data_IF_676850875722
#
_entry.id   IF_676850875722
#
_cell.length_a   1.000
_cell.length_b   1.000
_cell.length_c   1.000
_cell.angle_alpha   90.00
_cell.angle_beta   90.00
_cell.angle_gamma   90.00
#
_symmetry.space_group_name_H-M   'P 1'
#
loop_
_entity.id
_entity.type
_entity.pdbx_description
1 polymer ?
#
# COMPACT_ATOMS: atom_id res chain seq x y z
N UNK A 1 4.96 -18.51 -23.47
CA UNK A 1 4.21 -17.71 -22.03
C UNK A 1 4.74 -16.42 -22.04
N UNK A 2 3.67 -15.47 -22.24
CA UNK A 2 4.05 -13.75 -22.06
C UNK A 2 4.94 -13.50 -20.72
N UNK A 3 6.00 -13.11 -20.79
CA UNK A 3 6.37 -12.55 -19.24
C UNK A 3 6.10 -11.21 -19.24
N UNK A 4 6.15 -11.08 -17.92
CA UNK A 4 5.05 -9.89 -17.34
C UNK A 4 6.49 -8.75 -16.90
N UNK A 5 6.59 -7.46 -17.65
CA UNK A 5 7.73 -7.03 -17.35
C UNK A 5 7.21 -5.41 -16.88
N UNK A 6 5.76 -5.18 -17.20
CA UNK A 6 5.60 -4.05 -16.49
C UNK A 6 4.72 -3.79 -15.11
N UNK A 7 5.34 -4.75 -14.47
CA UNK A 7 5.28 -4.93 -12.98
C UNK A 7 5.34 -3.69 -12.26
N UNK A 8 3.90 -3.53 -12.08
CA UNK A 8 3.46 -2.40 -10.85
C UNK A 8 3.22 -2.59 -9.67
N UNK A 9 3.19 -1.74 -8.26
CA UNK A 9 2.60 -2.16 -7.35
C UNK A 9 1.84 -0.68 -6.80
N UNK A 10 0.92 -0.40 -6.42
CA UNK A 10 0.09 0.82 -5.86
C UNK A 10 -0.14 1.00 -4.48
N UNK A 11 -0.60 -0.40 -3.89
CA UNK A 11 -0.69 -0.53 -2.69
C UNK A 11 0.88 -1.36 -1.68
N UNK A 12 1.31 -0.62 -1.55
CA UNK A 12 2.59 -1.28 -0.52
C UNK A 12 2.70 -0.40 0.70
N UNK A 13 2.74 -1.05 1.83
CA UNK A 13 3.34 -0.37 3.12
C UNK A 13 4.36 -0.70 3.58
N UNK A 14 5.55 0.44 3.72
CA UNK A 14 6.59 0.37 4.28
C UNK A 14 7.04 -0.67 5.71
N UNK A 15 5.97 -0.02 6.70
CA UNK A 15 6.31 -0.30 7.76
C UNK A 15 5.45 -2.14 7.80
N UNK A 16 5.32 -2.89 6.84
CA UNK A 16 4.46 -4.19 6.74
C UNK A 16 5.84 -4.78 5.65
N UNK A 17 6.47 -3.96 5.21
CA UNK A 17 7.89 -4.96 4.26
C UNK A 17 8.83 -4.73 4.74
N UNK A 18 9.86 -4.24 5.80
CA UNK A 18 10.74 -4.75 6.41
C UNK A 18 11.34 -5.74 6.49
N UNK A 19 12.35 -6.14 6.43
CA UNK A 19 13.05 -7.41 6.47
C UNK A 19 13.33 -7.68 7.66
N UNK A 20 13.00 -9.01 8.14
CA UNK A 20 13.30 -9.09 9.75
C UNK A 20 14.85 -9.02 10.10
N UNK A 21 15.81 -9.08 8.88
CA UNK A 21 17.00 -9.26 9.39
C UNK A 21 17.54 -7.67 9.47
N UNK A 22 16.80 -6.21 9.05
CA UNK A 22 16.72 -5.47 9.02
C UNK A 22 16.55 -4.56 10.27
N UNK A 23 15.14 -5.27 10.82
CA UNK A 23 14.95 -5.19 12.49
C UNK A 23 15.95 -5.73 13.52
N UNK A 24 16.34 -6.99 13.33
CA UNK A 24 17.00 -7.45 13.64
C UNK A 24 18.31 -6.93 14.40
N UNK A 25 19.12 -6.31 13.01
CA UNK A 25 20.39 -4.90 13.13
C UNK A 25 19.72 -4.01 14.01
N UNK A 26 18.74 -3.30 13.34
CA UNK A 26 18.30 -2.10 14.28
C UNK A 26 18.17 -2.25 15.79
N UNK A 27 16.95 -3.12 16.01
CA UNK A 27 16.93 -3.39 17.12
C UNK A 27 18.45 -3.81 18.12
N UNK A 28 19.66 -3.86 17.55
CA UNK A 28 20.20 -4.19 18.34
C UNK A 28 21.16 -2.90 18.49
N UNK A 29 21.52 -2.30 17.66
CA UNK A 29 22.64 -0.91 17.15
C UNK A 29 21.55 -0.30 18.60
N UNK A 30 20.13 -0.17 18.47
CA UNK A 30 19.41 0.97 19.06
C UNK A 30 19.51 0.44 20.36
N UNK A 31 19.77 -0.44 20.50
CA UNK A 31 19.36 -1.18 22.03
C UNK A 31 17.52 -1.60 22.48
N UNK A 32 16.29 -1.53 21.13
CA UNK A 32 15.34 -1.78 20.93
C UNK A 32 14.86 -3.21 21.75
N UNK A 33 14.24 -3.16 22.97
CA UNK A 33 13.49 -4.16 23.73
C UNK A 33 11.99 -4.72 22.69
N UNK A 34 11.57 -5.86 22.63
CA UNK A 34 12.18 -7.07 23.36
C UNK A 34 13.28 -7.52 22.02
N UNK A 35 13.11 -7.26 20.89
CA UNK A 35 13.96 -7.71 19.93
C UNK A 35 15.51 -7.03 19.83
N UNK A 36 16.10 -6.73 20.71
CA UNK A 36 17.42 -7.16 20.80
C UNK A 36 18.09 -8.13 21.24
N UNK A 37 17.19 -8.13 22.00
CA UNK A 37 17.63 -9.85 22.55
C UNK A 37 17.00 -11.48 22.22
N UNK A 38 15.96 -11.18 21.35
CA UNK A 38 15.36 -11.75 20.19
C UNK A 38 16.63 -12.82 19.16
N UNK A 39 16.65 -13.47 18.84
CA UNK A 39 16.81 -14.71 18.05
C UNK A 39 16.34 -13.52 16.07
N UNK A 40 17.20 -14.10 15.46
CA UNK A 40 16.42 -13.45 13.92
C UNK A 40 15.36 -14.44 13.31
N UNK A 41 15.25 -15.66 13.75
CA UNK A 41 13.92 -16.89 14.08
C UNK A 41 12.84 -16.16 14.80
N UNK A 42 13.25 -16.00 15.66
CA UNK A 42 11.51 -15.13 17.05
C UNK A 42 11.60 -14.04 16.10
N UNK A 43 12.18 -13.36 15.38
CA UNK A 43 11.88 -11.92 15.04
C UNK A 43 11.09 -12.24 13.61
N UNK A 44 11.77 -13.10 13.15
CA UNK A 44 10.65 -13.44 11.77
C UNK A 44 8.90 -13.68 12.11
N UNK A 45 9.32 -14.57 12.91
CA UNK A 45 7.88 -15.28 13.59
C UNK A 45 6.92 -14.44 13.80
N UNK A 46 7.98 -13.17 14.50
CA UNK A 46 6.76 -12.47 15.36
C UNK A 46 5.98 -10.92 14.02
N UNK A 47 6.87 -11.64 13.14
CA UNK A 47 6.50 -10.27 11.69
C UNK A 47 5.65 -10.88 11.02
N UNK A 48 4.88 -11.95 10.80
CA UNK A 48 4.49 -12.95 10.17
C UNK A 48 3.31 -13.07 10.55
N UNK A 49 2.12 -13.18 10.00
CA UNK A 49 1.05 -13.67 10.06
C UNK A 49 0.85 -15.51 9.50
N UNK A 50 0.90 -16.19 10.38
CA UNK A 50 0.57 -17.32 9.80
C UNK A 50 -0.43 -17.72 8.80
N UNK A 51 -0.12 -18.95 8.03
CA UNK A 51 -1.19 -18.90 6.86
C UNK A 51 -2.55 -19.30 7.62
N UNK A 52 -3.97 -18.52 7.26
CA UNK A 52 -4.90 -18.96 7.59
C UNK A 52 -5.27 -18.40 8.96
N UNK A 53 -4.29 -17.73 9.39
CA UNK A 53 -4.37 -16.74 10.48
C UNK A 53 -5.10 -14.79 10.32
N UNK A 54 -5.42 -14.25 11.20
CA UNK A 54 -5.55 -13.13 10.95
C UNK A 54 -5.01 -12.38 12.40
N UNK A 55 -4.65 -11.02 11.89
CA UNK A 55 -4.04 -10.35 13.46
C UNK A 55 -4.70 -8.92 13.51
N UNK A 56 -6.03 -8.76 13.68
CA UNK A 56 -6.67 -7.81 14.15
C UNK A 56 -6.52 -6.55 14.91
N UNK A 57 -5.06 -6.92 15.60
CA UNK A 57 -4.81 -5.76 16.49
C UNK A 57 -3.09 -5.22 15.92
N UNK A 58 -3.11 -5.61 15.00
CA UNK A 58 -1.60 -5.21 14.10
C UNK A 58 -0.44 -5.26 14.71
N UNK A 59 -0.07 -6.71 15.78
CA UNK A 59 0.95 -6.87 16.64
C UNK A 59 2.04 -6.87 15.36
N UNK A 60 1.58 -8.03 14.73
CA UNK A 60 3.15 -8.34 13.92
C UNK A 60 3.75 -7.22 13.10
N UNK A 61 2.82 -5.67 12.94
CA UNK A 61 3.57 -4.47 12.45
C UNK A 61 4.63 -4.16 13.71
N UNK A 62 4.22 -4.27 14.68
CA UNK A 62 5.21 -3.45 16.11
C UNK A 62 6.67 -3.70 15.82
N UNK A 63 7.45 -4.54 15.65
CA UNK A 63 9.03 -4.96 15.28
C UNK A 63 9.06 -4.08 14.04
N UNK A 64 8.57 -4.10 13.66
CA UNK A 64 9.16 -3.11 12.28
C UNK A 64 8.75 -1.10 13.05
N UNK A 65 8.02 -1.21 13.77
CA UNK A 65 7.02 0.27 14.22
C UNK A 65 8.43 0.80 15.03
N UNK A 66 8.89 -0.11 16.23
CA UNK A 66 9.91 0.11 16.88
C UNK A 66 11.08 0.40 16.57
N UNK A 67 11.55 -0.22 15.42
CA UNK A 67 13.08 0.33 14.91
C UNK A 67 12.90 1.05 13.61
N UNK A 68 11.64 1.93 13.88
CA UNK A 68 11.62 2.92 12.56
C UNK A 68 11.21 4.17 13.34
N UNK A 69 11.39 4.50 14.57
CA UNK A 69 11.35 5.69 15.52
C UNK A 69 12.36 6.37 15.20
N UNK A 70 13.33 6.24 14.62
CA UNK A 70 14.68 7.30 14.13
C UNK A 70 14.92 7.34 12.91
N UNK A 71 15.64 8.76 12.67
CA UNK A 71 15.68 9.35 11.30
C UNK A 71 16.48 7.83 10.46
N UNK A 72 17.59 7.52 11.07
CA UNK A 72 18.28 6.73 10.90
C UNK A 72 17.25 5.39 10.35
N UNK A 73 16.76 4.63 11.07
CA UNK A 73 15.91 3.62 10.75
C UNK A 73 14.73 3.88 9.47
N UNK A 74 14.46 4.73 9.87
CA UNK A 74 13.20 4.70 8.44
C UNK A 74 14.28 5.27 7.04
N UNK A 75 15.26 5.76 7.13
CA UNK A 75 16.15 6.11 6.13
C UNK A 75 16.46 4.94 5.37
N UNK A 76 17.02 3.83 6.36
CA UNK A 76 17.24 2.37 6.23
C UNK A 76 15.87 1.44 5.43
N UNK A 77 15.20 1.77 6.43
CA UNK A 77 13.90 0.63 5.96
C UNK A 77 13.39 1.03 4.35
N UNK A 78 13.22 2.54 4.40
CA UNK A 78 12.49 2.48 2.64
C UNK A 78 13.79 2.79 1.78
N UNK A 79 14.67 2.87 2.00
CA UNK A 79 16.45 2.45 0.98
C UNK A 79 15.80 0.95 0.51
N UNK A 80 16.11 0.29 1.50
CA UNK A 80 16.25 -1.46 1.46
C UNK A 80 15.13 -1.69 0.96
N UNK A 81 13.77 -1.20 0.84
CA UNK A 81 12.82 -1.73 0.59
C UNK A 81 12.83 -1.15 -1.22
N UNK A 82 12.99 0.01 -1.52
CA UNK A 82 13.05 -0.01 -2.79
C UNK A 82 14.32 -0.63 -3.58
N UNK A 83 15.45 -0.78 -3.14
CA UNK A 83 16.70 -1.91 -3.81
C UNK A 83 15.83 -3.14 -3.80
N UNK A 84 14.93 -4.39 -2.76
CA UNK A 84 14.20 -4.76 -2.84
C UNK A 84 12.76 -5.16 -4.49
N UNK A 85 12.56 -4.28 -4.53
CA UNK A 85 11.74 -3.75 -5.74
C UNK A 85 11.85 -3.91 -6.62
N UNK A 86 13.47 -3.39 -6.66
CA UNK A 86 14.39 -3.00 -8.43
C UNK A 86 14.88 -4.62 -8.56
N UNK A 87 15.42 -5.36 -7.06
CA UNK A 87 15.47 -6.55 -7.55
C UNK A 87 14.19 -7.64 -7.88
N UNK A 88 13.51 -7.82 -7.52
CA UNK A 88 12.50 -7.99 -8.07
C UNK A 88 11.50 -7.68 -9.66
N UNK A 89 12.31 -7.10 -10.14
CA UNK A 89 11.93 -6.37 -11.06
C UNK A 89 10.90 -5.33 -11.91
N UNK A 90 9.85 -4.72 -10.42
CA UNK A 90 9.16 -3.66 -10.48
C UNK A 90 9.91 -2.29 -11.46
N UNK A 91 8.88 -1.92 -12.11
CA UNK A 91 9.65 -0.93 -12.73
C UNK A 91 8.56 0.49 -12.15
N UNK A 92 7.60 0.58 -11.41
CA UNK A 92 7.04 1.37 -10.65
C UNK A 92 6.02 0.98 -9.11
N UNK A 93 6.39 1.89 -8.20
CA UNK A 93 5.86 1.55 -7.05
C UNK A 93 5.27 2.92 -6.01
N UNK A 94 4.69 2.48 -5.57
CA UNK A 94 3.68 3.55 -4.66
C UNK A 94 3.86 3.16 -2.62
N UNK A 95 4.57 3.76 -2.51
CA UNK A 95 5.41 2.97 -1.13
C UNK A 95 3.88 4.07 0.30
N UNK A 96 3.08 3.27 0.98
CA UNK A 96 2.96 4.03 1.83
C UNK A 96 2.95 3.84 3.24
N UNK A 97 2.86 4.59 4.24
CA UNK A 97 2.95 4.54 5.88
C UNK A 97 2.34 5.80 6.20
N UNK A 98 1.92 5.55 7.84
CA UNK A 98 1.42 6.41 8.41
C UNK A 98 2.49 7.44 9.58
N UNK A 99 2.86 8.79 9.15
CA UNK A 99 3.92 9.61 9.79
C UNK A 99 3.67 9.32 11.35
N UNK A 100 2.45 9.45 11.74
CA UNK A 100 1.93 9.64 12.82
C UNK A 100 2.39 8.77 13.96
N UNK A 101 2.82 7.57 13.55
CA UNK A 101 3.09 6.30 14.35
C UNK A 101 4.80 5.88 14.63
N UNK A 102 5.78 7.42 14.26
CA UNK A 102 7.10 7.27 14.64
C UNK A 102 7.37 8.43 14.86
N UNK A 103 6.27 9.10 16.16
CA UNK A 103 6.67 10.46 17.00
C UNK A 103 7.51 10.00 18.35
N UNK A 104 8.25 9.00 18.46
CA UNK A 104 8.83 8.87 20.19
C UNK A 104 10.02 9.75 20.09
N UNK A 105 11.08 10.14 19.05
CA UNK A 105 12.06 10.95 18.81
C UNK A 105 12.08 11.89 18.01
N UNK A 106 11.02 12.08 17.26
CA UNK A 106 11.09 13.02 15.74
C UNK A 106 9.33 13.75 15.67
N UNK A 107 9.42 14.68 14.66
CA UNK A 107 8.37 15.20 14.08
C UNK A 107 7.69 14.41 13.04
N UNK A 108 6.44 14.37 12.84
CA UNK A 108 6.07 13.90 11.69
C UNK A 108 6.36 14.49 10.33
N UNK A 109 7.19 15.71 9.84
CA UNK A 109 7.92 16.28 9.40
C UNK A 109 9.21 15.87 9.40
N UNK A 110 9.92 16.03 10.11
CA UNK A 110 11.01 15.05 10.22
C UNK A 110 10.83 13.61 9.67
N UNK A 111 9.81 12.58 10.16
CA UNK A 111 9.61 11.15 10.20
C UNK A 111 9.60 11.43 8.32
N UNK A 112 8.71 12.08 7.43
CA UNK A 112 7.92 12.80 6.04
C UNK A 112 9.87 12.38 5.51
N UNK A 113 10.52 13.55 5.88
CA UNK A 113 11.94 14.16 5.53
C UNK A 113 12.69 12.75 5.05
N UNK A 114 12.93 11.58 6.61
CA UNK A 114 13.63 10.84 6.64
C UNK A 114 13.21 9.46 5.51
N UNK A 115 11.91 9.30 5.31
CA UNK A 115 11.28 8.61 4.27
C UNK A 115 11.55 9.22 2.99
N UNK A 116 11.86 10.03 2.22
CA UNK A 116 12.10 10.92 0.98
C UNK A 116 13.62 10.83 1.20
N UNK A 117 14.20 10.75 2.31
CA UNK A 117 16.00 10.47 1.95
C UNK A 117 16.16 9.30 1.43
N UNK A 118 15.27 8.36 2.41
CA UNK A 118 15.51 6.56 2.14
C UNK A 118 14.85 6.47 0.81
N UNK A 119 13.95 6.68 0.44
CA UNK A 119 13.51 7.11 -1.30
C UNK A 119 14.48 7.26 -2.46
N UNK A 120 15.37 8.88 -1.77
CA UNK A 120 16.16 9.03 -3.04
C UNK A 120 17.25 8.08 -3.07
N UNK A 121 17.75 7.56 -1.89
CA UNK A 121 19.25 7.01 -1.47
C UNK A 121 19.08 5.72 -2.53
N UNK A 122 17.51 4.74 -2.40
CA UNK A 122 17.14 3.90 -2.67
C UNK A 122 17.23 3.77 -4.49
N UNK A 123 16.71 4.54 -4.60
CA UNK A 123 16.22 5.00 -6.01
C UNK A 123 17.77 5.40 -6.99
N UNK A 124 18.61 6.06 -6.20
CA UNK A 124 19.87 6.45 -7.30
C UNK A 124 20.30 5.45 -7.44
N UNK A 125 20.62 3.89 -6.44
CA UNK A 125 21.04 2.91 -6.90
C UNK A 125 20.31 2.02 -8.35
N UNK A 126 18.74 2.54 -8.36
CA UNK A 126 18.07 1.45 -9.16
C UNK A 126 18.15 1.98 -10.57
N UNK A 127 18.44 0.90 -11.53
CA UNK A 127 18.21 1.22 -13.53
C UNK A 127 17.42 1.53 -13.61
N UNK A 128 16.16 1.09 -13.14
CA UNK A 128 14.48 1.24 -13.94
C UNK A 128 13.43 1.11 -13.43
N UNK A 129 13.35 1.28 -11.62
CA UNK A 129 12.53 1.07 -10.66
C UNK A 129 12.14 3.02 -10.61
N UNK A 130 10.97 3.38 -10.41
CA UNK A 130 10.80 4.49 -10.29
C UNK A 130 9.82 4.21 -9.36
N UNK A 131 9.52 5.28 -7.96
CA UNK A 131 8.89 4.87 -6.93
C UNK A 131 8.10 6.62 -6.38
N UNK A 132 7.54 6.47 -5.60
CA UNK A 132 6.69 7.52 -4.59
C UNK A 132 6.22 7.28 -3.47
N UNK A 133 5.84 7.99 -2.24
CA UNK A 133 5.49 8.10 -1.36
C UNK A 133 4.21 8.30 -1.11
N UNK A 134 3.20 7.85 -0.68
CA UNK A 134 1.64 8.14 -0.42
C UNK A 134 1.83 8.45 0.99
N UNK A 135 1.53 9.13 2.01
CA UNK A 135 1.20 9.65 3.45
C UNK A 135 -0.12 8.88 3.89
N UNK A 136 -0.33 8.10 5.18
CA UNK A 136 -1.42 7.72 5.38
C UNK A 136 -1.82 8.67 6.70
N UNK A 137 -3.53 9.54 6.71
CA UNK A 137 -4.08 9.16 7.37
C UNK A 137 -4.65 8.03 8.03
N UNK A 138 -5.21 8.34 9.52
CA UNK A 138 -5.40 6.74 10.11
C UNK A 138 -6.63 7.26 10.21
N UNK A 139 -7.57 5.93 10.25
CA UNK A 139 -9.30 5.72 10.70
C UNK A 139 -8.97 5.23 11.85
N UNK A 140 -9.62 6.02 12.99
CA UNK A 140 -9.73 5.49 14.25
C UNK A 140 -11.67 5.42 14.45
N UNK A 141 -12.12 4.63 15.51
CA UNK A 141 -13.34 4.22 16.33
C UNK A 141 -13.97 5.70 16.47
N UNK A 142 -12.96 6.78 16.78
CA UNK A 142 -13.68 8.66 17.22
C UNK A 142 -12.79 8.93 16.13
N UNK A 143 -12.97 9.78 14.80
CA UNK A 143 -11.98 10.16 13.96
C UNK A 143 -11.33 11.59 14.78
N UNK A 144 -12.45 12.36 15.83
CA UNK A 144 -11.88 13.58 16.77
C UNK A 144 -10.41 12.80 17.53
N UNK A 145 -9.68 11.57 17.35
CA UNK A 145 -8.89 10.62 18.64
C UNK A 145 -7.86 11.92 17.67
N UNK A 146 -7.39 11.62 16.42
CA UNK A 146 -6.29 11.71 15.63
C UNK A 146 -6.72 12.96 14.29
N UNK A 147 -7.33 14.05 14.74
CA UNK A 147 -8.03 14.40 13.61
C UNK A 147 -6.30 15.57 13.44
N UNK A 148 -5.95 15.87 14.15
CA UNK A 148 -4.71 17.15 14.15
C UNK A 148 -3.91 16.64 13.64
N UNK A 149 -3.16 14.77 14.04
CA UNK A 149 -2.15 13.90 13.58
C UNK A 149 -2.48 14.36 11.67
N UNK A 150 -3.87 13.48 11.64
CA UNK A 150 -4.45 13.72 10.39
C UNK A 150 -4.33 14.86 9.57
N UNK A 151 -4.34 15.79 9.67
CA UNK A 151 -4.19 17.04 9.11
C UNK A 151 -3.16 17.84 9.04
N UNK A 152 -1.74 17.43 10.23
CA UNK A 152 -0.41 17.47 9.77
C UNK A 152 0.08 16.55 8.40
N UNK A 153 -0.75 15.42 9.13
CA UNK A 153 -0.03 14.63 7.83
C UNK A 153 -0.50 14.98 6.39
N UNK A 154 -1.98 15.66 5.94
CA UNK A 154 -2.57 16.22 4.84
C UNK A 154 -1.93 17.72 4.18
N UNK A 155 -1.33 17.92 5.54
CA UNK A 155 -0.59 19.45 4.89
C UNK A 155 0.92 19.11 5.01
N UNK A 156 1.59 17.92 5.41
CA UNK A 156 2.73 17.25 4.76
C UNK A 156 2.68 16.78 3.20
N UNK A 157 1.72 15.95 3.12
CA UNK A 157 1.38 15.76 1.87
C UNK A 157 1.70 16.83 0.55
N UNK A 158 0.54 17.71 1.04
CA UNK A 158 0.68 18.67 0.29
C UNK A 158 2.28 19.25 -0.43
N UNK A 159 2.46 19.87 1.38
CA UNK A 159 4.24 20.59 1.37
C UNK A 159 5.16 20.11 0.64
N UNK A 160 5.18 18.67 0.44
CA UNK A 160 6.19 17.80 -0.22
C UNK A 160 5.88 16.59 -1.64
N UNK A 161 4.85 17.42 -2.14
CA UNK A 161 4.07 16.90 -3.49
C UNK A 161 4.85 17.34 -4.32
N UNK A 162 5.48 16.16 -5.38
CA UNK A 162 6.10 16.31 -6.24
C UNK A 162 7.35 16.37 -5.74
N UNK A 163 8.08 16.41 -4.56
CA UNK A 163 9.33 16.29 -4.12
C UNK A 163 9.70 14.92 -3.73
N UNK A 164 8.96 13.58 -3.88
CA UNK A 164 8.95 12.31 -3.38
C UNK A 164 7.77 12.13 -2.88
N UNK A 165 6.78 12.76 -2.12
CA UNK A 165 5.50 12.51 -1.84
C UNK A 165 4.50 13.00 -3.42
N UNK A 166 3.58 11.42 -3.72
CA UNK A 166 2.67 11.48 -4.69
C UNK A 166 1.15 11.96 -4.65
N UNK A 167 0.98 11.17 -3.08
CA UNK A 167 -0.50 11.39 -3.03
C UNK A 167 -0.77 10.95 -1.15
N UNK A 168 -1.85 11.21 -0.90
CA UNK A 168 -2.30 11.06 0.41
C UNK A 168 -3.52 9.68 0.40
N UNK A 169 -3.49 8.98 1.72
CA UNK A 169 -4.21 7.64 1.28
C UNK A 169 -4.66 7.89 3.44
N UNK A 170 -6.35 7.24 3.16
CA UNK A 170 -6.98 7.05 5.00
C UNK A 170 -6.81 5.35 4.81
N UNK A 171 -6.09 4.68 5.94
CA UNK A 171 -5.55 3.57 6.21
C UNK A 171 -6.11 3.19 8.08
N UNK A 172 -6.32 2.16 8.19
CA UNK A 172 -6.65 1.58 9.81
C UNK A 172 -8.01 1.13 9.37
N UNK A 173 -8.56 1.46 10.33
CA UNK A 173 -10.22 0.89 10.65
C UNK A 173 -11.17 1.15 9.62
N UNK A 174 -11.83 0.68 9.44
CA UNK A 174 -12.64 1.10 8.69
C UNK A 174 -14.34 1.43 9.16
N UNK A 175 -13.73 2.24 10.34
CA UNK A 175 -15.15 2.88 11.49
C UNK A 175 -15.08 4.42 11.35
N UNK A 176 -16.30 4.82 11.11
CA UNK A 176 -16.93 6.06 10.88
C UNK A 176 -16.44 6.68 9.83
N UNK A 177 -16.81 6.35 8.98
CA UNK A 177 -15.65 6.74 7.54
C UNK A 177 -16.39 8.04 6.88
N UNK A 178 -17.57 8.48 7.01
CA UNK A 178 -18.25 10.16 7.00
C UNK A 178 -17.45 10.97 8.04
N UNK A 179 -16.50 10.90 9.05
CA UNK A 179 -16.22 11.73 9.93
C UNK A 179 -14.51 11.91 9.33
N UNK A 180 -14.34 11.74 7.75
CA UNK A 180 -13.07 12.17 7.66
C UNK A 180 -13.21 12.68 6.34
N UNK A 181 -14.22 13.66 5.95
CA UNK A 181 -14.73 14.05 4.75
C UNK A 181 -13.77 15.21 4.52
N UNK A 182 -13.75 15.58 5.79
CA UNK A 182 -12.75 17.25 5.50
C UNK A 182 -11.77 17.06 5.24
N UNK A 183 -10.97 16.11 5.18
CA UNK A 183 -9.79 15.33 4.95
C UNK A 183 -9.38 15.58 3.60
N UNK A 184 -10.63 14.74 2.98
CA UNK A 184 -10.33 14.59 1.33
C UNK A 184 -10.83 16.03 0.79
N UNK A 185 -12.09 16.49 1.39
CA UNK A 185 -12.84 17.89 0.82
C UNK A 185 -11.08 18.85 0.52
N UNK A 186 -10.34 18.96 1.42
CA UNK A 186 -9.59 19.73 1.65
C UNK A 186 -8.10 19.34 0.84
N UNK A 187 -8.15 18.13 0.59
CA UNK A 187 -7.24 17.52 0.03
C UNK A 187 -7.42 17.38 -1.54
N UNK A 188 -8.69 17.45 -2.10
CA UNK A 188 -9.01 17.85 -3.71
C UNK A 188 -8.96 19.44 -3.40
N UNK A 189 -9.14 20.21 -2.89
CA UNK A 189 -9.27 21.87 -2.86
C UNK A 189 -7.34 21.90 -3.12
N UNK A 190 -6.47 21.23 -2.48
CA UNK A 190 -5.32 21.38 -2.95
C UNK A 190 -4.94 20.48 -4.14
N UNK A 191 -5.52 19.43 -4.53
CA UNK A 191 -5.04 18.89 -5.88
C UNK A 191 -4.59 17.95 -5.91
N UNK A 192 -4.10 16.98 -3.98
CA UNK A 192 -3.67 16.24 -3.79
C UNK A 192 -3.98 15.02 -4.28
N UNK A 193 -3.44 13.98 -4.91
CA UNK A 193 -4.23 12.85 -5.12
C UNK A 193 -4.51 11.68 -4.55
N UNK A 194 -5.65 10.89 -3.97
CA UNK A 194 -6.43 10.22 -2.79
C UNK A 194 -6.46 8.95 -3.35
N UNK A 195 -6.34 8.16 -2.59
CA UNK A 195 -6.49 6.38 -2.30
C UNK A 195 -6.92 6.79 -0.59
N UNK A 196 -8.00 5.47 -0.27
CA UNK A 196 -8.58 5.01 0.59
C UNK A 196 -8.64 3.77 1.08
N UNK A 197 -7.96 3.03 2.29
CA UNK A 197 -8.59 1.86 2.44
C UNK A 197 -9.94 1.47 2.39
N UNK A 198 -10.56 0.59 2.13
CA UNK A 198 -12.18 0.55 1.36
C UNK A 198 -12.11 -1.01 1.44
N UNK A 199 -12.30 -1.76 2.43
CA UNK A 199 -12.69 -3.54 2.30
C UNK A 199 -14.40 -3.89 1.88
N UNK A 200 -14.95 -3.20 3.06
CA UNK A 200 -16.32 -3.61 3.15
C UNK A 200 -17.13 -1.51 3.24
N UNK A 201 -16.71 -0.93 2.94
CA UNK A 201 -17.30 0.65 3.27
C UNK A 201 -17.22 1.48 1.64
N UNK A 202 -17.24 0.52 0.64
CA UNK A 202 -16.73 1.28 -0.84
C UNK A 202 -17.87 2.05 -0.78
N UNK A 203 -19.10 2.27 -0.36
CA UNK A 203 -19.81 3.17 -0.69
C UNK A 203 -19.85 4.80 -0.24
N UNK A 204 -18.91 4.55 1.50
CA UNK A 204 -18.24 5.86 1.72
C UNK A 204 -16.83 6.22 1.28
N UNK A 205 -16.35 5.45 0.85
CA UNK A 205 -15.03 5.47 -0.30
C UNK A 205 -15.35 6.34 -1.01
N UNK A 206 -16.48 5.99 -2.11
CA UNK A 206 -16.52 6.67 -2.99
C UNK A 206 -17.79 7.91 -2.95
N UNK A 207 -18.29 8.29 -1.78
CA UNK A 207 -18.33 9.75 -1.70
C UNK A 207 -17.44 10.71 -0.97
N UNK A 208 -16.19 10.00 -0.75
CA UNK A 208 -14.81 10.81 -0.82
C UNK A 208 -14.36 11.74 -2.31
N UNK A 209 -14.68 11.24 -3.64
CA UNK A 209 -14.51 11.29 -4.52
C UNK A 209 -12.92 10.78 -5.00
N UNK A 210 -12.32 10.20 -4.36
CA UNK A 210 -10.88 9.23 -4.73
C UNK A 210 -10.70 8.76 -5.99
N UNK A 211 -10.08 8.68 -6.54
CA UNK A 211 -9.62 7.98 -8.37
C UNK A 211 -9.34 6.76 -7.88
N UNK A 212 -9.07 6.72 -6.58
CA UNK A 212 -8.87 4.79 -6.33
C UNK A 212 -9.36 4.30 -4.79
N UNK A 213 -9.50 3.38 -4.50
CA UNK A 213 -9.81 2.48 -3.84
C UNK A 213 -8.92 1.20 -3.36
N UNK A 214 -8.47 1.34 -1.89
CA UNK A 214 -8.11 -0.10 -1.49
C UNK A 214 -8.70 -1.05 -1.46
N UNK A 215 -8.25 -2.36 -2.30
CA UNK A 215 -9.02 -3.39 -1.62
C UNK A 215 -10.05 -3.53 -2.34
N UNK A 216 -11.25 -2.93 -2.10
CA UNK A 216 -12.51 -2.45 -2.57
C UNK A 216 -13.32 -3.74 -3.04
N UNK A 217 -13.47 -4.58 -2.00
CA UNK A 217 -13.73 -6.14 -2.13
C UNK A 217 -15.41 -6.15 -1.73
N UNK A 218 -16.04 -5.34 -1.42
CA UNK A 218 -17.49 -4.94 -1.50
C UNK A 218 -18.17 -4.77 -2.53
N UNK A 219 -17.84 -4.31 -3.60
CA UNK A 219 -18.07 -3.84 -4.77
C UNK A 219 -18.61 -4.77 -5.38
N UNK A 220 -17.92 -6.28 -5.72
CA UNK A 220 -17.99 -7.82 -5.88
C UNK A 220 -19.09 -8.18 -5.48
N UNK A 221 -19.36 -7.56 -4.31
CA UNK A 221 -21.25 -8.54 -3.38
C UNK A 221 -22.14 -7.81 -3.98
N UNK A 222 -22.22 -6.33 -4.29
CA UNK A 222 -23.37 -5.41 -4.38
C UNK A 222 -22.98 -4.58 -5.60
N UNK A 223 -24.40 -5.09 -6.73
CA UNK A 223 -24.25 -4.72 -8.46
C UNK A 223 -24.25 -3.59 -8.48
N UNK A 224 -24.70 -2.52 -7.71
CA UNK A 224 -25.39 -0.96 -7.55
C UNK A 224 -23.43 -0.22 -7.40
N UNK A 225 -22.98 -0.91 -6.46
CA UNK A 225 -21.26 -0.68 -6.19
C UNK A 225 -20.39 -1.26 -6.96
N UNK A 226 -20.22 -2.08 -8.00
CA UNK A 226 -19.77 -2.72 -9.27
C UNK A 226 -20.24 -1.61 -10.16
N UNK A 227 -21.23 -1.03 -10.37
CA UNK A 227 -21.76 0.02 -11.79
C UNK A 227 -21.25 0.78 -11.09
N UNK A 228 -21.38 1.88 -10.49
CA UNK A 228 -20.88 2.79 -9.23
C UNK A 228 -19.27 2.99 -9.37
N UNK A 229 -18.59 2.07 -9.34
CA UNK A 229 -16.88 1.93 -9.56
C UNK A 229 -16.60 2.22 -11.08
N UNK A 230 -17.02 1.07 -12.12
CA UNK A 230 -17.14 1.13 -13.34
C UNK A 230 -17.40 2.62 -13.85
N UNK A 231 -18.95 2.95 -13.70
CA UNK A 231 -19.42 4.65 -14.28
C UNK A 231 -17.96 6.10 -13.36
N UNK A 232 -17.70 5.54 -12.76
CA UNK A 232 -16.85 6.39 -11.89
C UNK A 232 -15.06 6.35 -12.50
N UNK A 233 -15.24 5.28 -13.17
CA UNK A 233 -13.67 5.33 -13.81
C UNK A 233 -12.81 4.90 -12.20
N UNK A 234 -13.03 4.50 -11.35
CA UNK A 234 -12.33 4.16 -10.00
C UNK A 234 -11.82 2.69 -10.04
N UNK A 235 -10.03 3.00 -9.47
CA UNK A 235 -9.55 1.97 -9.95
C UNK A 235 -9.43 1.18 -8.72
N UNK A 236 -9.64 -0.19 -8.36
CA UNK A 236 -9.26 -1.12 -7.15
C UNK A 236 -8.07 -1.35 -7.22
N UNK A 237 -7.29 -1.01 -5.88
CA UNK A 237 -6.40 -1.64 -5.81
C UNK A 237 -6.08 -3.14 -4.67
N UNK A 238 -6.47 -4.08 -5.44
CA UNK A 238 -7.15 -5.33 -4.81
C UNK A 238 -5.40 -5.95 -4.25
N UNK A 239 -5.19 -6.79 -3.36
CA UNK A 239 -4.11 -7.44 -2.48
C UNK A 239 -4.59 -8.77 -2.72
N UNK A 240 -4.21 -10.06 -3.56
CA UNK A 240 -5.29 -11.48 -3.59
C UNK A 240 -4.58 -11.88 -1.90
N UNK A 241 -3.30 -12.33 -1.92
CA UNK A 241 -2.79 -12.61 -0.74
C UNK A 241 -3.18 -12.64 0.50
N UNK A 242 -3.35 -10.99 0.65
CA UNK A 242 -4.17 -10.32 2.12
C UNK A 242 -5.46 -10.57 2.61
N UNK A 243 -6.06 -11.30 1.03
CA UNK A 243 -7.79 -11.38 1.27
C UNK A 243 -8.05 -12.95 1.17
N UNK A 244 -7.10 -13.55 0.93
CA UNK A 244 -7.85 -15.32 1.01
C UNK A 244 -8.17 -16.08 2.40
N UNK A 245 -8.16 -15.37 3.60
CA UNK A 245 -8.21 -16.05 4.66
C UNK A 245 -9.65 -15.51 4.96
N UNK A 246 -10.25 -14.17 4.35
CA UNK A 246 -11.87 -13.18 4.30
C UNK A 246 -12.90 -13.87 4.20
N UNK A 247 -13.68 -14.03 5.05
CA UNK A 247 -14.98 -14.68 4.52
C UNK A 247 -15.46 -13.98 3.71
N UNK A 248 -15.81 -13.86 2.85
CA UNK A 248 -16.71 -12.76 1.81
C UNK A 248 -17.87 -13.03 1.64
N UNK A 249 -18.67 -13.91 2.15
CA UNK A 249 -20.08 -14.41 2.15
C UNK A 249 -20.06 -14.63 0.34
N UNK A 250 -19.45 -15.04 -0.01
CA UNK A 250 -19.10 -15.79 -1.16
C UNK A 250 -19.74 -17.27 -1.41
N UNK A 251 -19.99 -18.11 -2.42
CA UNK A 251 -20.63 -19.24 -1.87
C UNK A 251 -18.96 -20.06 -2.03
N UNK A 252 -18.78 -21.39 -1.77
CA UNK A 252 -17.38 -21.95 -1.71
C UNK A 252 -17.42 -22.24 -3.27
N UNK A 253 -18.25 -21.78 -4.37
CA UNK A 253 -17.76 -21.80 -5.62
C UNK A 253 -17.98 -21.08 -6.04
N UNK A 254 -18.18 -19.33 -5.47
CA UNK A 254 -17.66 -18.31 -6.29
C UNK A 254 -16.16 -17.77 -6.12
N UNK A 255 -15.45 -17.37 -7.40
CA UNK A 255 -14.48 -17.05 -7.48
C UNK A 255 -14.03 -15.50 -6.67
N UNK A 256 -12.84 -15.45 -6.26
CA UNK A 256 -12.43 -14.05 -5.36
C UNK A 256 -12.78 -12.61 -5.99
N UNK A 257 -13.19 -11.45 -5.27
CA UNK A 257 -13.88 -9.99 -6.00
C UNK A 257 -12.86 -9.94 -6.75
N UNK A 258 -11.49 -10.10 -7.02
CA UNK A 258 -10.71 -9.59 -8.07
C UNK A 258 -11.03 -9.87 -9.33
N UNK A 259 -11.49 -11.32 -9.50
CA UNK A 259 -11.84 -11.89 -11.07
C UNK A 259 -13.00 -11.64 -11.38
N UNK A 260 -14.24 -11.31 -10.38
CA UNK A 260 -15.60 -10.90 -10.80
C UNK A 260 -15.62 -9.50 -11.08
N UNK A 261 -14.35 -8.41 -10.31
CA UNK A 261 -14.37 -7.05 -11.28
C UNK A 261 -13.91 -6.49 -12.13
N UNK A 262 -12.82 -7.92 -11.85
CA UNK A 262 -11.93 -7.68 -13.27
C UNK A 262 -12.76 -7.91 -14.63
N UNK A 263 -14.00 -9.46 -14.49
CA UNK A 263 -14.89 -10.08 -16.02
C UNK A 263 -15.86 -8.59 -15.71
N UNK A 264 -16.59 -8.24 -14.78
CA UNK A 264 -17.83 -7.23 -14.92
C UNK A 264 -16.79 -5.92 -15.65
N UNK A 265 -15.25 -5.81 -16.00
CA UNK A 265 -15.07 -4.41 -16.47
C UNK A 265 -14.20 -3.68 -15.81
N UNK A 266 -14.57 -3.69 -13.83
CA UNK A 266 -13.95 -2.90 -13.15
C UNK A 266 -12.15 -2.47 -13.52
N UNK A 267 -11.98 -1.35 -13.44
CA UNK A 267 -10.55 -1.59 -13.20
C UNK A 267 -9.70 -2.23 -11.96
N UNK A 268 -9.02 -2.68 -12.09
CA UNK A 268 -8.63 -3.61 -10.68
C UNK A 268 -6.76 -3.79 -11.05
N UNK A 269 -6.39 -3.47 -9.90
CA UNK A 269 -4.74 -3.82 -9.77
C UNK A 269 -4.19 -4.94 -9.10
N UNK A 270 -3.12 -5.53 -9.14
CA UNK A 270 -2.48 -6.51 -8.45
C UNK A 270 -1.35 -5.78 -7.40
N UNK A 271 -1.76 -6.31 -6.33
CA UNK A 271 -0.65 -5.61 -5.50
C UNK A 271 -0.35 -6.19 -3.85
N UNK A 272 0.94 -6.31 -3.39
CA UNK A 272 1.45 -7.30 -2.42
C UNK A 272 0.73 -6.50 -0.92
N UNK A 273 0.55 -5.07 -0.43
CA UNK A 273 0.37 -4.66 0.59
C UNK A 273 1.18 -4.53 1.72
N UNK A 274 1.56 -5.98 2.39
CA UNK A 274 2.73 -6.07 3.11
C UNK A 274 3.66 -7.04 3.06
N UNK A 275 4.52 -6.65 2.34
CA UNK A 275 5.64 -8.26 1.49
C UNK A 275 6.09 -9.24 2.63
N UNK A 276 6.16 -8.59 4.10
CA UNK A 276 7.35 -8.98 5.16
C UNK A 276 6.14 -9.68 5.93
N UNK A 277 4.81 -9.59 6.44
CA UNK A 277 4.01 -9.40 7.23
C UNK A 277 2.97 -10.77 6.43
N UNK A 278 2.99 -11.02 5.20
CA UNK A 278 2.04 -11.64 4.22
C UNK A 278 3.13 -12.76 3.79
N UNK A 279 4.44 -12.70 3.74
CA UNK A 279 5.12 -13.38 3.62
C UNK A 279 5.12 -13.41 1.58
N UNK A 280 4.77 -12.37 0.80
CA UNK A 280 4.54 -12.22 -0.32
C UNK A 280 5.59 -11.71 -0.74
N UNK A 281 4.81 -11.41 -2.63
CA UNK A 281 5.54 -10.69 -3.33
C UNK A 281 4.80 -10.68 -4.42
N UNK A 282 5.24 -9.79 -5.78
CA UNK A 282 4.42 -9.81 -6.65
C UNK A 282 3.88 -10.25 -7.28
N UNK A 283 5.38 -11.44 -7.33
CA UNK A 283 4.62 -12.47 -8.71
C UNK A 283 4.01 -13.80 -7.49
N UNK A 284 4.44 -13.72 -6.36
CA UNK A 284 3.78 -14.60 -5.79
C UNK A 284 2.08 -13.90 -5.73
N UNK A 285 1.70 -12.62 -5.85
CA UNK A 285 0.57 -11.94 -6.18
C UNK A 285 -0.14 -12.91 -7.41
N UNK A 286 0.82 -12.69 -8.31
CA UNK A 286 0.35 -13.16 -9.83
C UNK A 286 0.29 -14.65 -10.03
N UNK A 287 0.54 -15.54 -9.15
CA UNK A 287 0.40 -16.69 -9.20
C UNK A 287 -0.89 -17.18 -8.64
N UNK A 288 -1.09 -16.67 -7.48
CA UNK A 288 -2.24 -16.68 -6.80
C UNK A 288 -3.67 -15.90 -8.23
N UNK A 289 -3.48 -15.09 -8.36
CA UNK A 289 -4.55 -14.53 -9.66
C UNK A 289 -4.15 -15.48 -10.66
N UNK A 290 -3.29 -16.55 -11.61
CA UNK A 290 -3.28 -17.82 -12.40
C UNK A 290 -3.89 -18.94 -12.10
N UNK A 291 -3.84 -18.92 -10.20
CA UNK A 291 -4.82 -20.36 -10.16
C UNK A 291 -6.41 -19.63 -9.77
N UNK A 292 -6.58 -18.63 -9.31
CA UNK A 292 -7.71 -18.28 -9.68
C UNK A 292 -8.54 -17.92 -11.20
N UNK A 293 -7.58 -18.25 -12.35
CA UNK A 293 -7.89 -18.54 -13.50
C UNK A 293 -7.59 -17.17 -14.33
N UNK A 294 -7.30 -16.03 -13.74
CA UNK A 294 -6.68 -14.71 -14.41
C UNK A 294 -5.47 -15.55 -15.38
N UNK A 295 -5.50 -15.07 -17.09
CA UNK A 295 -4.49 -15.18 -17.67
C UNK A 295 -2.71 -14.17 -17.55
N UNK A 296 -1.88 -14.23 -18.27
CA UNK A 296 -1.22 -13.67 -18.21
C UNK A 296 -1.43 -12.39 -18.98
N UNK A 297 -2.83 -12.22 -20.03
CA UNK A 297 -2.76 -11.32 -20.77
C UNK A 297 -3.95 -10.40 -19.26
N UNK A 298 -4.50 -10.85 -18.41
CA UNK A 298 -5.02 -10.42 -17.93
C UNK A 298 -4.42 -9.37 -16.82
N UNK A 299 -3.43 -10.09 -16.22
CA UNK A 299 -2.29 -9.53 -15.64
C UNK A 299 -1.88 -8.11 -15.93
N UNK A 300 -1.04 -8.35 -17.48
CA UNK A 300 -0.75 -7.61 -18.41
C UNK A 300 -1.78 -6.15 -18.28
N UNK A 301 -2.52 -6.40 -18.04
CA UNK A 301 -3.93 -5.58 -18.88
C UNK A 301 -4.09 -4.93 -17.31
N UNK A 302 -4.33 -5.45 -16.45
CA UNK A 302 -4.41 -5.31 -15.11
C UNK A 302 -2.80 -3.97 -14.21
N UNK A 303 -2.38 -4.76 -15.23
CA UNK A 303 -0.74 -3.34 -14.68
C UNK A 303 -0.53 -1.77 -15.95
N UNK A 304 -1.53 -2.63 -16.74
CA UNK A 304 -1.78 -1.32 -17.60
C UNK A 304 -2.54 -0.16 -17.06
N UNK A 305 -3.46 -0.59 -16.46
CA UNK A 305 -4.42 0.22 -15.38
C UNK A 305 -3.68 0.81 -14.26
N UNK A 306 -2.80 0.29 -13.36
CA UNK A 306 -2.11 0.88 -12.58
C UNK A 306 -0.64 1.79 -13.11
N UNK A 307 -0.77 1.57 -14.37
CA UNK A 307 0.36 3.04 -14.98
C UNK A 307 -0.60 3.86 -15.18
N UNK A 308 -1.95 3.62 -15.75
CA UNK A 308 -2.75 4.60 -15.65
C UNK A 308 -3.45 5.41 -14.58
N UNK A 309 -3.36 4.45 -13.84
CA UNK A 309 -4.17 4.95 -12.37
C UNK A 309 -3.09 5.28 -11.07
N UNK A 310 -1.51 4.90 -11.64
CA UNK A 310 -0.89 5.87 -10.49
C UNK A 310 -0.74 7.31 -10.04
N UNK A 311 0.21 8.05 -8.81
CA UNK A 311 -0.02 9.07 -9.00
C UNK A 311 1.23 9.77 -9.27
N UNK A 312 1.66 8.87 -10.52
CA UNK A 312 3.50 9.78 -11.14
C UNK A 312 2.68 10.67 -12.46
N UNK A 313 3.65 11.62 -12.15
CA UNK A 313 4.09 12.72 -13.27
C UNK A 313 3.39 12.21 -14.64
N UNK A 314 2.60 12.88 -15.52
CA UNK A 314 2.14 12.47 -17.19
C UNK A 314 3.48 12.19 -17.78
N UNK A 315 4.92 12.22 -17.42
CA UNK A 315 5.64 12.00 -18.42
C UNK A 315 5.89 10.54 -17.76
N UNK A 316 6.47 10.36 -16.47
CA UNK A 316 6.60 9.17 -16.09
C UNK A 316 5.80 8.01 -16.49
N UNK A 317 4.37 8.22 -16.41
CA UNK A 317 3.56 7.47 -17.23
C UNK A 317 4.00 7.60 -18.33
N UNK A 318 4.44 8.34 -19.52
CA UNK A 318 4.42 8.09 -20.65
C UNK A 318 6.11 6.93 -20.92
N UNK A 319 6.59 6.54 -19.64
CA UNK A 319 8.11 5.94 -19.94
C UNK A 319 7.28 4.96 -19.57
N UNK A 320 6.52 4.71 -18.39
CA UNK A 320 6.25 3.25 -17.77
C UNK A 320 5.60 2.25 -19.40
N UNK A 321 4.53 3.00 -19.96
CA UNK A 321 3.32 2.58 -21.09
C UNK A 321 4.65 2.07 -22.45
N UNK A 322 5.99 3.01 -22.33
CA UNK A 322 6.81 1.90 -23.28
C UNK A 322 6.89 0.55 -22.91
N UNK A 323 7.01 0.35 -21.69
CA UNK A 323 7.65 -0.89 -21.35
C UNK A 323 6.43 -1.84 -21.56
N UNK A 324 6.78 -2.63 -22.75
CA UNK A 324 6.07 -3.57 -23.63
C UNK A 324 6.30 -5.06 -22.88
N UNK A 325 5.26 -6.00 -22.23
CA UNK A 325 5.42 -7.60 -22.13
C UNK A 325 6.06 -8.24 -23.21
N UNK A 326 7.00 -9.14 -23.11
CA UNK A 326 7.43 -10.23 -24.30
C UNK A 326 6.84 -10.91 -24.61
#
# INVERSE_FOLDING_TARGET
>A
MLEIRNKIDLHLHIDGSVKPSTVYELSREFSIKPECTMTLEEITKSMVIPEGEYDPDFLTFEPALRVMQTKKGIVRVTRELIQRLEEEGLIYAELRFAPQYHLQTLTQEAVVLAAIEGLKQGLSTCKTLKAGLILCTMNHKDPMQNHEENMETLQLAYKYLNQGVVGLDLAGYEENMPGYMDIFELAHKLEIPTTTHSEFTVKDALEYGTTRIGHGYQAALIDELTHAVIENNITLEMCPDSSLSYEYGLSKDETHPIVVLFRKGARVTVNTDNLTVLETSLEKEYEICRQMGLSNEDIIRMNNYAIEACFASPEVKEELLKVQPL
#
